data_IF_977264031069
#
_entry.id   IF_977264031069
#
_cell.length_a   1.000
_cell.length_b   1.000
_cell.length_c   1.000
_cell.angle_alpha   90.00
_cell.angle_beta   90.00
_cell.angle_gamma   90.00
#
_symmetry.space_group_name_H-M   'P 1'
#
loop_
_entity.id
_entity.type
_entity.pdbx_description
1 polymer ?
#
# COMPACT_ATOMS: atom_id res chain seq x y z
N UNK A 1 4.84 -32.25 77.31
CA UNK A 1 4.62 -32.78 75.86
C UNK A 1 4.53 -31.53 75.38
N UNK A 2 5.32 -32.14 74.16
CA UNK A 2 5.64 -30.84 73.10
C UNK A 2 4.81 -31.48 71.93
N UNK A 3 3.57 -30.15 71.28
CA UNK A 3 3.11 -30.34 70.26
C UNK A 3 4.14 -29.88 69.01
N UNK A 4 4.53 -30.85 68.21
CA UNK A 4 5.15 -30.42 66.89
C UNK A 4 3.85 -29.87 66.17
N UNK A 5 3.92 -29.22 65.30
CA UNK A 5 2.68 -28.66 64.18
C UNK A 5 3.96 -28.57 63.06
N UNK A 6 3.37 -29.37 61.72
CA UNK A 6 4.20 -29.67 60.84
C UNK A 6 3.52 -28.92 59.96
N UNK A 7 3.95 -27.91 59.70
CA UNK A 7 3.70 -27.01 58.23
C UNK A 7 3.90 -27.63 57.02
N UNK A 8 2.77 -27.57 55.99
CA UNK A 8 2.69 -28.57 54.95
C UNK A 8 2.81 -27.34 53.76
N UNK A 9 3.80 -26.96 53.38
CA UNK A 9 4.08 -26.47 52.66
C UNK A 9 3.58 -27.17 50.68
N UNK A 10 2.27 -26.31 50.54
CA UNK A 10 1.78 -26.85 49.36
C UNK A 10 2.78 -26.16 48.12
N UNK A 11 3.59 -26.59 47.65
CA UNK A 11 3.97 -25.85 46.39
C UNK A 11 2.77 -25.88 44.98
N UNK A 12 2.56 -24.54 44.24
CA UNK A 12 1.01 -24.15 43.77
C UNK A 12 2.61 -24.39 42.59
N UNK A 13 2.97 -25.78 41.44
CA UNK A 13 3.62 -25.58 40.10
C UNK A 13 2.21 -24.61 39.29
N UNK A 14 2.59 -23.46 38.76
CA UNK A 14 1.76 -22.51 38.04
C UNK A 14 2.33 -23.01 36.37
N UNK A 15 1.68 -24.36 35.99
CA UNK A 15 2.22 -24.50 34.58
C UNK A 15 1.85 -23.55 33.45
N UNK A 16 3.20 -22.78 32.92
CA UNK A 16 2.61 -21.61 32.14
C UNK A 16 2.77 -22.46 30.77
N UNK A 17 1.63 -22.82 30.42
CA UNK A 17 1.44 -23.68 29.15
C UNK A 17 1.25 -22.32 27.91
N UNK A 18 2.48 -22.25 27.69
CA UNK A 18 2.98 -21.53 26.34
C UNK A 18 1.95 -22.12 25.36
N UNK A 19 0.81 -21.17 24.98
CA UNK A 19 0.19 -21.47 24.05
C UNK A 19 1.03 -20.82 23.01
N UNK A 20 1.87 -22.20 21.70
CA UNK A 20 2.55 -22.04 21.11
C UNK A 20 1.34 -21.87 19.96
N UNK A 21 0.71 -20.00 19.72
CA UNK A 21 0.02 -19.92 18.23
C UNK A 21 0.72 -20.84 17.08
N UNK A 22 -0.04 -21.64 16.44
CA UNK A 22 1.24 -21.86 14.94
C UNK A 22 1.39 -20.76 13.65
N UNK A 23 2.56 -20.64 13.65
CA UNK A 23 2.63 -19.46 12.71
C UNK A 23 2.30 -20.08 11.36
N UNK A 24 1.42 -18.94 10.87
CA UNK A 24 0.92 -19.76 9.36
C UNK A 24 1.76 -19.50 8.57
N UNK A 25 2.59 -20.21 7.62
CA UNK A 25 3.54 -19.47 7.02
C UNK A 25 2.84 -19.28 5.68
N UNK A 26 2.84 -17.89 5.13
CA UNK A 26 2.76 -17.60 3.94
C UNK A 26 3.09 -18.41 2.61
N UNK A 27 1.82 -19.28 2.22
CA UNK A 27 2.44 -20.18 0.49
C UNK A 27 2.72 -19.58 -1.03
N UNK A 28 3.30 -20.16 -1.26
CA UNK A 28 3.56 -19.47 -2.52
C UNK A 28 2.13 -19.35 -3.47
N UNK A 29 1.88 -18.65 -3.91
CA UNK A 29 0.88 -18.57 -4.97
C UNK A 29 -0.47 -18.12 -4.17
N UNK A 30 0.00 -17.71 -3.42
CA UNK A 30 -1.40 -17.34 -2.83
C UNK A 30 -1.12 -15.68 -2.38
N UNK A 31 -2.43 -14.93 -1.45
CA UNK A 31 -2.73 -13.89 -0.89
C UNK A 31 -3.19 -14.02 0.23
N UNK A 32 -2.77 -13.22 1.11
CA UNK A 32 -3.58 -13.32 2.89
C UNK A 32 -4.09 -11.91 3.30
N UNK A 33 -5.19 -11.37 3.31
CA UNK A 33 -5.79 -10.39 3.78
C UNK A 33 -5.81 -9.78 5.01
N UNK A 34 -4.83 -9.12 5.69
CA UNK A 34 -4.24 -8.72 6.82
C UNK A 34 -4.94 -7.43 7.54
N UNK A 35 -5.66 -6.99 6.44
CA UNK A 35 -6.23 -5.56 7.40
C UNK A 35 -7.59 -5.18 6.23
N UNK A 36 -8.90 -4.93 6.59
CA UNK A 36 -9.76 -4.80 6.15
C UNK A 36 -10.99 -4.26 6.79
N UNK A 37 -12.18 -3.48 6.16
CA UNK A 37 -13.32 -3.16 6.86
C UNK A 37 -14.13 -4.19 7.06
N UNK A 38 -14.10 -5.44 6.27
CA UNK A 38 -15.06 -6.70 6.62
C UNK A 38 -14.09 -7.77 7.19
N UNK A 39 -15.34 -8.90 7.21
CA UNK A 39 -14.24 -10.32 7.65
C UNK A 39 -15.44 -11.06 8.26
N UNK A 40 -15.22 -12.50 7.68
CA UNK A 40 -16.08 -13.41 8.00
C UNK A 40 -15.50 -14.32 9.86
N UNK A 41 -14.13 -13.72 9.52
CA UNK A 41 -13.73 -14.48 11.21
C UNK A 41 -14.10 -13.36 11.93
N UNK A 42 -14.74 -13.28 13.01
CA UNK A 42 -14.81 -12.72 14.22
C UNK A 42 -13.97 -12.49 15.02
N UNK A 43 -13.08 -13.16 15.15
CA UNK A 43 -11.83 -13.32 15.80
C UNK A 43 -10.71 -11.64 15.89
N UNK A 44 -10.78 -11.77 14.47
CA UNK A 44 -10.40 -10.50 13.84
C UNK A 44 -11.29 -8.74 14.06
N UNK A 45 -10.13 -7.63 14.23
CA UNK A 45 -10.43 -6.77 14.46
C UNK A 45 -10.71 -5.98 12.93
N UNK A 46 -11.69 -5.78 12.38
CA UNK A 46 -12.27 -4.26 11.05
C UNK A 46 -11.87 -3.39 11.34
N UNK A 47 -10.98 -2.75 11.04
CA UNK A 47 -10.93 -1.04 10.32
C UNK A 47 -10.97 -0.81 8.95
N UNK A 48 -11.16 0.49 8.96
CA UNK A 48 -10.72 1.20 7.71
C UNK A 48 -9.84 1.29 6.96
N UNK A 49 -9.13 0.33 5.82
CA UNK A 49 -7.50 0.49 5.51
C UNK A 49 -7.06 -1.15 4.98
N UNK A 50 -6.72 -1.29 4.25
CA UNK A 50 -5.62 -2.16 3.63
C UNK A 50 -4.61 -2.52 4.09
N UNK A 51 -4.18 -3.98 4.26
CA UNK A 51 -3.38 -5.38 3.99
C UNK A 51 -3.40 -6.07 3.33
N UNK A 52 -2.40 -6.34 2.75
CA UNK A 52 -1.86 -7.86 2.49
C UNK A 52 -0.72 -8.27 2.30
N UNK A 53 -0.66 -9.96 2.45
CA UNK A 53 1.11 -10.39 2.31
C UNK A 53 0.80 -11.52 1.33
N UNK A 54 1.56 -12.16 0.73
CA UNK A 54 1.85 -12.85 -0.44
C UNK A 54 3.41 -13.18 -0.66
N UNK A 55 3.89 -14.43 -0.68
CA UNK A 55 4.88 -15.07 -1.35
C UNK A 55 5.38 -15.52 -2.82
N UNK A 56 6.08 -14.87 -3.65
CA UNK A 56 6.57 -14.81 -4.77
C UNK A 56 7.50 -15.38 -5.14
N UNK A 57 8.22 -16.31 -5.62
CA UNK A 57 9.97 -16.65 -5.48
C UNK A 57 10.45 -16.58 -4.50
N UNK A 58 10.14 -17.54 -3.50
CA UNK A 58 10.64 -17.49 -2.21
C UNK A 58 10.65 -16.12 -1.70
N UNK A 59 10.09 -15.07 -2.00
CA UNK A 59 10.12 -13.68 -1.09
C UNK A 59 9.05 -13.89 -0.45
N UNK A 60 9.08 -13.43 0.49
CA UNK A 60 7.41 -12.56 1.16
C UNK A 60 7.18 -11.10 1.32
N UNK A 61 6.26 -10.77 0.94
CA UNK A 61 5.81 -9.62 0.24
C UNK A 61 4.93 -8.93 0.49
N UNK A 62 4.84 -7.58 1.92
CA UNK A 62 3.85 -6.89 2.26
C UNK A 62 3.52 -6.05 1.47
N UNK A 63 2.20 -5.65 1.12
CA UNK A 63 1.80 -5.03 0.39
C UNK A 63 0.65 -3.82 1.43
N UNK A 64 0.93 -2.43 1.81
CA UNK A 64 -0.23 -1.70 2.59
C UNK A 64 0.51 -2.30 4.25
N UNK A 65 0.16 -1.46 5.07
CA UNK A 65 0.11 -1.89 6.40
C UNK A 65 -1.30 -1.62 7.22
N UNK A 66 -2.26 -1.38 6.81
CA UNK A 66 -3.86 -0.75 7.41
C UNK A 66 -4.01 1.09 7.94
N UNK A 67 -4.61 1.54 8.72
CA UNK A 67 -4.65 2.29 9.28
C UNK A 67 -4.38 2.69 10.66
N UNK A 68 -4.03 1.66 11.49
CA UNK A 68 -4.21 1.53 12.97
C UNK A 68 -2.77 0.18 13.80
N UNK A 69 -1.78 0.38 13.61
CA UNK A 69 -0.85 -0.06 13.70
C UNK A 69 -0.88 -1.31 15.24
N UNK A 70 -2.16 -0.86 16.27
CA UNK A 70 -2.32 -1.99 17.26
C UNK A 70 -3.72 -2.82 16.64
N UNK A 71 -4.39 -2.29 15.87
CA UNK A 71 -5.07 -3.47 15.12
C UNK A 71 -4.72 -4.19 14.42
N UNK A 72 -3.39 -3.77 13.58
CA UNK A 72 -2.49 -4.43 12.89
C UNK A 72 -1.70 -5.37 13.40
N UNK A 73 -1.38 -5.18 14.13
CA UNK A 73 -0.68 -5.92 15.15
C UNK A 73 -1.05 -7.15 16.01
N UNK A 74 -2.53 -6.61 16.08
CA UNK A 74 -3.54 -7.54 16.37
C UNK A 74 -3.93 -8.69 15.62
N UNK A 75 -3.94 -8.51 14.56
CA UNK A 75 -4.48 -8.92 13.00
C UNK A 75 -3.13 -10.11 13.06
N UNK A 76 -2.18 -9.12 12.83
CA UNK A 76 -0.91 -9.97 12.07
C UNK A 76 -0.84 -11.08 13.10
N UNK A 77 -0.60 -11.26 14.58
CA UNK A 77 -0.68 -11.80 15.74
C UNK A 77 -1.73 -12.90 16.00
N UNK A 78 -3.13 -12.70 15.62
CA UNK A 78 -4.26 -13.63 15.45
C UNK A 78 -3.71 -14.34 13.86
N UNK A 79 -3.67 -13.95 13.08
CA UNK A 79 -3.24 -14.80 11.52
C UNK A 79 -1.86 -15.78 11.69
N UNK A 80 -1.19 -15.80 13.01
CA UNK A 80 0.22 -16.27 13.10
C UNK A 80 1.31 -15.78 11.86
N UNK A 81 1.22 -14.58 11.46
CA UNK A 81 2.11 -13.92 10.55
C UNK A 81 3.70 -13.06 11.16
N UNK A 82 4.59 -13.81 10.90
CA UNK A 82 5.70 -13.90 10.83
C UNK A 82 6.03 -12.50 10.49
N UNK A 83 6.24 -11.13 10.96
CA UNK A 83 6.79 -9.59 10.11
C UNK A 83 8.09 -9.80 9.58
N UNK A 84 9.16 -10.92 10.86
CA UNK A 84 10.85 -10.39 10.45
C UNK A 84 10.89 -11.33 9.18
N UNK A 85 9.98 -12.23 8.78
CA UNK A 85 10.04 -12.84 7.49
C UNK A 85 9.74 -12.04 6.05
N UNK A 86 9.33 -10.67 6.34
CA UNK A 86 8.75 -9.55 5.49
C UNK A 86 10.60 -9.55 4.75
N UNK A 87 10.48 -9.95 3.22
CA UNK A 87 11.59 -9.62 2.69
C UNK A 87 11.23 -7.65 2.05
N UNK A 88 10.23 -7.89 1.38
CA UNK A 88 9.63 -6.59 0.33
C UNK A 88 8.68 -5.75 1.57
N UNK A 89 8.42 -4.51 1.05
CA UNK A 89 7.12 -3.84 1.54
C UNK A 89 6.90 -3.17 0.24
N UNK A 90 5.73 -2.77 -0.01
CA UNK A 90 4.92 -1.83 -0.83
C UNK A 90 3.69 -1.39 -0.39
N UNK A 91 4.01 0.36 -0.43
CA UNK A 91 3.47 0.88 0.05
C UNK A 91 2.46 1.75 -1.04
N UNK A 92 1.00 1.46 -1.51
CA UNK A 92 0.31 2.05 -2.72
C UNK A 92 0.19 3.47 -3.07
N UNK A 93 0.04 4.16 -1.75
CA UNK A 93 -0.08 5.59 -1.72
C UNK A 93 -0.11 5.82 -0.01
N UNK A 94 -0.12 7.36 -0.33
CA UNK A 94 0.23 7.64 1.33
C UNK A 94 -0.63 8.42 2.32
N UNK A 95 -2.11 7.40 1.79
CA UNK A 95 -3.10 7.82 2.81
C UNK A 95 -3.31 6.86 4.09
N UNK A 96 -3.20 7.35 5.10
CA UNK A 96 -3.55 6.69 6.38
C UNK A 96 -3.88 5.72 6.69
N UNK A 97 -4.49 5.43 6.25
CA UNK A 97 -5.23 3.89 6.16
C UNK A 97 -4.44 2.68 5.22
N UNK A 98 -3.36 2.78 4.77
CA UNK A 98 -2.54 2.02 4.21
C UNK A 98 -1.50 1.88 4.66
N UNK A 99 -0.73 2.96 5.32
CA UNK A 99 0.91 2.99 6.37
C UNK A 99 1.03 3.36 7.39
N UNK A 100 -0.25 3.16 8.39
CA UNK A 100 -0.33 3.20 10.07
C UNK A 100 0.38 1.96 10.78
N UNK A 101 0.31 0.98 9.50
CA UNK A 101 0.95 0.01 10.71
C UNK A 101 2.56 -0.57 10.03
N UNK A 102 2.95 0.66 9.47
CA UNK A 102 4.26 0.55 9.27
C UNK A 102 5.00 0.80 10.61
N UNK A 103 4.51 1.59 11.50
CA UNK A 103 4.80 1.81 12.67
C UNK A 103 5.44 0.39 13.54
N UNK A 104 4.35 -0.46 13.27
CA UNK A 104 4.19 -1.59 13.87
C UNK A 104 5.77 -2.60 13.42
N UNK A 105 5.30 -2.89 12.10
CA UNK A 105 6.28 -3.26 11.06
C UNK A 105 7.51 -2.86 11.43
N UNK A 106 8.17 -1.57 11.37
CA UNK A 106 9.83 -1.14 11.62
C UNK A 106 9.90 -1.20 12.89
N UNK A 107 9.04 -1.85 13.94
CA UNK A 107 9.94 -1.97 15.32
C UNK A 107 9.75 -3.36 15.31
N UNK A 108 9.62 -4.55 14.65
CA UNK A 108 10.08 -5.67 14.22
C UNK A 108 11.33 -6.31 13.50
N UNK A 109 10.93 -5.24 12.47
CA UNK A 109 11.74 -5.84 10.92
C UNK A 109 12.27 -3.97 10.52
N UNK A 110 13.09 -3.70 11.57
CA UNK A 110 13.56 -2.05 11.08
C UNK A 110 14.40 -1.65 9.38
N UNK A 111 14.97 -2.96 9.22
CA UNK A 111 15.73 -2.76 8.04
C UNK A 111 15.57 -3.23 6.66
N UNK A 112 13.89 -4.00 6.59
CA UNK A 112 13.10 -4.06 5.48
C UNK A 112 13.09 -3.33 4.29
N UNK A 113 13.00 -3.49 2.98
CA UNK A 113 13.33 -2.80 2.21
C UNK A 113 11.62 -2.43 1.61
N UNK A 114 11.11 -0.77 1.62
CA UNK A 114 9.79 -0.77 1.40
C UNK A 114 10.60 0.34 0.06
N UNK A 115 9.27 -0.06 -0.68
CA UNK A 115 8.83 0.93 -1.77
C UNK A 115 7.39 2.03 -1.63
N UNK A 116 7.86 3.31 -2.39
CA UNK A 116 6.73 4.02 -2.17
C UNK A 116 6.68 4.87 -3.64
N UNK A 117 5.67 5.14 -3.89
CA UNK A 117 5.37 6.05 -5.30
C UNK A 117 5.78 7.21 -4.78
N UNK A 118 7.08 7.78 -5.94
CA UNK A 118 7.15 8.72 -6.02
C UNK A 118 6.52 10.13 -5.71
N UNK A 119 6.47 10.24 -4.26
CA UNK A 119 5.77 11.13 -4.17
C UNK A 119 6.75 12.49 -2.84
N UNK A 120 6.49 14.47 -3.46
CA UNK A 120 7.23 14.45 -3.00
C UNK A 120 6.83 15.02 -1.23
N UNK A 121 5.60 14.91 -0.93
CA UNK A 121 5.19 14.90 -0.15
C UNK A 121 5.61 14.17 1.34
N UNK A 122 5.86 13.16 0.54
CA UNK A 122 5.99 11.69 1.66
C UNK A 122 8.05 11.59 1.63
N UNK A 123 8.86 12.71 1.30
CA UNK A 123 10.03 12.92 1.27
C UNK A 123 11.16 12.64 0.36
N UNK A 124 10.55 12.35 -0.96
CA UNK A 124 11.20 11.61 -2.44
C UNK A 124 12.22 12.87 -2.60
N UNK A 125 13.21 13.10 -3.00
CA UNK A 125 13.99 13.93 -3.32
C UNK A 125 13.77 14.85 -4.32
N UNK A 126 13.83 16.09 -4.41
CA UNK A 126 13.61 17.16 -5.18
C UNK A 126 14.88 17.91 -5.25
N UNK A 127 15.13 17.52 -6.69
CA UNK A 127 16.09 18.74 -6.95
C UNK A 127 16.04 20.13 -7.18
N UNK A 128 17.16 20.90 -6.65
CA UNK A 128 16.96 22.50 -6.29
C UNK A 128 17.91 23.23 -6.63
N UNK A 129 17.57 24.74 -7.07
CA UNK A 129 18.29 25.25 -7.85
C UNK A 129 17.89 26.76 -7.07
N UNK A 130 19.09 26.94 -5.58
CA UNK A 130 18.89 28.06 -4.98
C UNK A 130 19.63 29.68 -5.62
N UNK A 131 19.80 29.48 -7.00
CA UNK A 131 20.07 30.33 -7.92
C UNK A 131 18.62 31.82 -7.96
N UNK A 132 18.69 32.80 -7.22
CA UNK A 132 18.08 33.97 -7.88
C UNK A 132 18.02 34.71 -8.90
N UNK A 133 17.42 35.73 -8.68
CA UNK A 133 16.94 36.50 -9.36
C UNK A 133 18.38 37.59 -9.60
N UNK A 134 19.08 38.06 -10.69
CA UNK A 134 20.02 38.71 -10.28
C UNK A 134 21.52 38.28 -9.82
N UNK A 135 21.44 36.70 -9.65
CA UNK A 135 22.89 36.31 -8.85
C UNK A 135 23.90 36.97 -9.12
N UNK A 136 24.30 37.47 -10.05
CA UNK A 136 25.96 37.85 -10.33
C UNK A 136 26.16 39.36 -9.30
N UNK A 137 24.90 39.81 -8.57
CA UNK A 137 25.33 40.40 -7.15
C UNK A 137 26.09 39.59 -6.34
N UNK A 138 25.99 38.51 -6.08
CA UNK A 138 26.94 37.50 -4.95
C UNK A 138 28.09 37.94 -5.71
N UNK A 139 28.56 38.18 -6.62
CA UNK A 139 29.95 38.39 -6.49
C UNK A 139 30.85 39.86 -6.35
N UNK A 140 29.87 40.73 -5.86
CA UNK A 140 30.11 41.81 -4.64
C UNK A 140 29.90 41.56 -3.66
N UNK A 141 29.65 40.26 -3.01
CA UNK A 141 29.22 40.11 -1.37
C UNK A 141 30.92 39.42 -1.11
N UNK A 142 31.32 39.58 0.10
CA UNK A 142 32.44 38.54 0.67
C UNK A 142 31.50 37.09 0.81
N UNK A 143 32.72 36.32 0.74
CA UNK A 143 32.74 34.79 -0.04
C UNK A 143 31.91 33.82 1.42
N UNK A 144 31.15 34.30 2.42
CA UNK A 144 30.70 34.14 3.51
C UNK A 144 29.58 34.65 4.12
N UNK A 145 29.39 35.33 2.48
CA UNK A 145 27.41 35.71 2.70
C UNK A 145 26.94 35.06 1.01
N UNK A 146 27.96 34.22 0.36
CA UNK A 146 27.10 33.50 -0.09
C UNK A 146 26.91 32.38 -0.30
N UNK A 147 25.64 31.84 -0.93
CA UNK A 147 25.70 30.24 -0.80
C UNK A 147 26.71 29.27 -1.55
N UNK A 148 26.48 28.84 -0.31
CA UNK A 148 27.51 27.14 -0.23
C UNK A 148 28.95 27.92 -0.80
N UNK A 149 29.38 28.94 -0.35
CA UNK A 149 30.80 29.77 -0.22
C UNK A 149 31.12 30.10 -1.77
N UNK A 150 30.19 30.13 -2.21
CA UNK A 150 30.05 30.47 -4.43
C UNK A 150 30.44 29.51 -4.90
N UNK A 151 30.14 28.40 -4.28
CA UNK A 151 30.10 26.81 -5.26
C UNK A 151 28.62 26.69 -5.57
N UNK A 152 28.42 25.48 -6.23
CA UNK A 152 27.06 24.90 -6.75
C UNK A 152 25.90 25.27 -5.94
N UNK A 153 25.10 26.36 -6.60
CA UNK A 153 23.58 26.41 -5.88
C UNK A 153 22.93 24.95 -6.04
N UNK A 154 22.74 24.06 -6.75
CA UNK A 154 22.16 22.69 -7.60
C UNK A 154 22.45 22.05 -5.71
N UNK A 155 21.65 21.56 -5.47
CA UNK A 155 21.14 20.42 -4.35
C UNK A 155 20.56 19.78 -4.20
N UNK A 156 20.03 18.51 -3.90
CA UNK A 156 18.47 17.41 -3.62
C UNK A 156 18.09 17.67 -2.18
N UNK A 157 16.90 18.27 -1.97
CA UNK A 157 16.40 18.68 -0.51
C UNK A 157 15.52 17.55 -0.56
N UNK A 158 16.37 16.74 0.65
CA UNK A 158 15.52 15.45 1.00
C UNK A 158 14.05 16.22 1.84
N UNK A 159 13.18 16.03 1.86
CA UNK A 159 12.23 16.04 3.16
C UNK A 159 12.42 15.00 4.17
N UNK A 160 11.90 15.37 5.44
CA UNK A 160 12.02 14.79 6.37
C UNK A 160 10.49 14.37 6.58
N UNK A 161 9.67 12.94 6.32
CA UNK A 161 8.65 12.10 6.82
C UNK A 161 8.72 11.44 8.18
N UNK A 162 7.80 11.04 8.25
CA UNK A 162 7.58 9.69 8.91
C UNK A 162 8.22 8.80 9.45
N UNK A 163 8.95 8.32 8.16
CA UNK A 163 9.65 6.89 7.55
C UNK A 163 11.01 7.85 7.21
N UNK A 164 11.08 8.56 7.85
CA UNK A 164 12.94 8.92 7.21
C UNK A 164 14.00 8.22 7.40
N UNK A 165 14.04 7.25 8.33
CA UNK A 165 15.16 6.79 8.90
C UNK A 165 14.92 4.97 8.07
N UNK A 166 14.09 4.77 7.36
CA UNK A 166 13.72 3.34 6.92
C UNK A 166 14.27 3.44 5.64
N UNK A 167 14.44 2.08 5.00
CA UNK A 167 15.24 1.88 3.84
C UNK A 167 14.07 1.66 2.73
N UNK A 168 13.54 3.03 1.97
CA UNK A 168 13.08 3.27 1.27
C UNK A 168 13.70 3.51 -0.12
N UNK A 169 12.29 3.27 -1.01
CA UNK A 169 13.11 3.80 -2.11
C UNK A 169 11.87 4.22 -2.91
N UNK A 170 11.96 5.49 -3.31
CA UNK A 170 10.94 6.04 -4.22
C UNK A 170 10.75 5.50 -5.69
N UNK A 171 9.65 5.39 -6.30
CA UNK A 171 9.26 4.60 -7.63
C UNK A 171 8.25 5.27 -8.46
N UNK A 172 9.57 5.94 -9.56
CA UNK A 172 8.53 6.88 -10.41
C UNK A 172 7.77 6.16 -12.06
N UNK A 173 8.92 5.59 -12.09
CA UNK A 173 8.75 4.63 -13.16
C UNK A 173 8.08 3.13 -13.23
N UNK A 174 7.64 2.38 -14.02
CA UNK A 174 7.42 1.08 -13.91
C UNK A 174 8.71 0.64 -13.82
N UNK A 175 8.74 -0.62 -13.09
CA UNK A 175 10.55 -1.58 -12.55
C UNK A 175 9.78 -3.22 -11.83
N UNK A 176 10.36 -3.99 -12.53
CA UNK A 176 10.79 -4.81 -12.10
C UNK A 176 11.40 -5.19 -10.94
N UNK A 177 11.32 -5.77 -10.05
CA UNK A 177 12.02 -5.84 -8.54
C UNK A 177 12.53 -7.41 -8.35
N UNK A 178 11.93 -8.29 -8.83
CA UNK A 178 12.31 -9.96 -8.83
C UNK A 178 11.72 -10.25 -10.57
N UNK A 179 12.27 -11.11 -11.38
CA UNK A 179 11.34 -11.82 -12.43
C UNK A 179 9.91 -11.65 -11.87
N UNK A 180 9.34 -11.18 -13.20
CA UNK A 180 7.72 -11.38 -12.85
C UNK A 180 7.00 -10.82 -12.15
N UNK A 181 7.61 -9.71 -10.96
CA UNK A 181 7.22 -9.23 -9.95
C UNK A 181 7.49 -7.76 -10.57
N UNK A 182 6.35 -7.02 -10.78
CA UNK A 182 6.09 -5.39 -11.52
C UNK A 182 6.03 -4.49 -10.77
N UNK A 183 6.11 -3.40 -10.17
CA UNK A 183 5.84 -2.33 -9.60
C UNK A 183 5.15 -1.66 -10.66
N UNK A 184 3.84 -1.17 -10.61
CA UNK A 184 3.07 0.00 -11.65
C UNK A 184 3.01 1.32 -10.96
N UNK A 185 3.93 2.17 -10.91
CA UNK A 185 3.17 3.51 -11.01
C UNK A 185 2.17 4.03 -11.75
N UNK A 186 1.36 4.64 -11.39
CA UNK A 186 0.03 5.59 -11.91
C UNK A 186 -0.43 6.56 -10.88
N UNK A 187 -0.46 7.30 -11.77
CA UNK A 187 -1.10 9.02 -11.09
C UNK A 187 -2.02 9.36 -12.49
N UNK A 188 -3.25 9.82 -12.11
CA UNK A 188 -4.26 10.52 -12.95
C UNK A 188 -4.98 11.15 -11.69
N UNK A 189 -6.00 12.13 -12.93
CA UNK A 189 -6.82 13.21 -12.28
C UNK A 189 -8.24 12.89 -11.85
N UNK A 190 -8.53 11.25 -12.05
CA UNK A 190 -9.65 10.42 -12.22
C UNK A 190 -10.82 10.91 -11.37
N UNK A 191 -9.95 10.89 -9.50
CA UNK A 191 -10.50 11.25 -8.66
C UNK A 191 -10.36 12.74 -7.92
N UNK A 192 -9.94 13.87 -9.09
CA UNK A 192 -9.84 15.30 -8.94
C UNK A 192 -8.97 15.53 -7.49
N UNK A 193 -7.96 14.92 -7.85
CA UNK A 193 -6.54 15.46 -6.87
C UNK A 193 -5.95 16.43 -7.50
N UNK A 194 -5.22 17.22 -6.64
CA UNK A 194 -4.93 18.47 -6.85
C UNK A 194 -3.46 18.76 -6.54
N UNK A 195 -2.38 18.87 -7.18
CA UNK A 195 -1.13 19.32 -6.38
C UNK A 195 -0.46 20.29 -6.82
N UNK A 196 -0.41 21.40 -6.14
CA UNK A 196 0.23 23.00 -6.43
C UNK A 196 1.58 22.82 -5.40
N UNK A 197 2.57 22.69 -6.06
CA UNK A 197 3.45 23.07 -5.57
C UNK A 197 4.54 24.22 -6.59
N UNK A 198 4.92 24.79 -5.22
CA UNK A 198 4.85 24.82 -4.02
C UNK A 198 3.88 25.75 -3.32
N UNK A 199 3.63 25.04 -1.83
CA UNK A 199 3.20 25.49 -0.31
C UNK A 199 1.36 26.15 -0.91
N UNK A 200 0.51 25.43 -1.90
CA UNK A 200 -0.86 25.41 -1.89
C UNK A 200 -1.54 24.11 -1.83
N UNK A 201 -2.55 24.05 -1.29
CA UNK A 201 -3.48 23.46 -0.05
C UNK A 201 -3.27 21.96 -1.47
N UNK A 202 -3.58 21.14 -0.52
CA UNK A 202 -3.97 20.08 -1.36
C UNK A 202 -5.43 19.79 -1.02
N UNK A 203 -6.24 19.25 -2.22
CA UNK A 203 -7.67 19.07 -1.48
C UNK A 203 -8.42 17.79 -2.16
N UNK A 204 -8.46 16.88 -1.58
CA UNK A 204 -8.92 15.35 -1.93
C UNK A 204 -10.56 15.59 -2.34
N UNK A 205 -10.85 15.25 -3.45
CA UNK A 205 -12.48 14.59 -4.32
C UNK A 205 -13.08 16.17 -4.49
N UNK A 206 -12.17 17.21 -4.81
CA UNK A 206 -12.65 18.73 -4.96
C UNK A 206 -12.69 18.55 -6.48
N UNK A 207 -13.66 18.50 -7.57
CA UNK A 207 -13.73 18.64 -8.81
C UNK A 207 -14.11 20.31 -9.05
N UNK A 208 -13.94 20.81 -8.85
CA UNK A 208 -13.23 22.73 -9.02
C UNK A 208 -11.77 22.46 -9.82
N UNK A 209 -12.15 23.60 -11.07
CA UNK A 209 -10.90 23.76 -11.58
C UNK A 209 -10.12 23.88 -11.18
N UNK A 210 -8.70 23.71 -11.19
CA UNK A 210 -7.33 24.02 -11.00
C UNK A 210 -7.42 25.72 -11.32
N UNK A 211 -6.80 26.44 -10.16
CA UNK A 211 -6.97 27.80 -11.08
C UNK A 211 -5.63 27.36 -12.02
N UNK A 212 -5.46 28.32 -12.96
CA UNK A 212 -3.74 28.47 -14.06
C UNK A 212 -2.97 28.12 -13.75
N UNK A 213 -2.16 28.07 -11.95
CA UNK A 213 -0.98 27.88 -12.00
C UNK A 213 -0.85 26.95 -10.83
N UNK A 214 -2.12 25.32 -10.97
CA UNK A 214 -2.38 24.35 -10.52
C UNK A 214 -2.24 22.94 -11.45
N UNK A 215 -1.25 21.95 -11.29
CA UNK A 215 -1.04 21.18 -11.81
C UNK A 215 -2.10 20.18 -11.73
N UNK A 216 -2.84 19.47 -12.19
CA UNK A 216 -3.71 18.29 -12.33
C UNK A 216 -2.95 16.77 -12.19
N UNK A 217 -2.25 16.52 -10.72
CA UNK A 217 -0.87 15.55 -11.03
C UNK A 217 -1.72 14.26 -10.62
N UNK A 218 -2.80 14.42 -10.13
CA UNK A 218 -3.27 12.62 -9.24
C UNK A 218 -2.90 12.87 -8.06
N UNK A 219 -3.62 11.50 -7.58
CA UNK A 219 -2.45 10.90 -6.26
C UNK A 219 -1.44 9.82 -6.87
N UNK A 220 -0.65 10.18 -6.22
CA UNK A 220 0.50 8.58 -6.86
C UNK A 220 0.30 7.56 -6.26
N UNK A 221 0.23 6.96 -7.28
CA UNK A 221 -0.08 5.48 -6.71
C UNK A 221 0.68 4.36 -6.96
N UNK A 222 1.14 3.30 -6.58
CA UNK A 222 1.90 2.20 -6.73
C UNK A 222 0.76 0.79 -6.81
N UNK A 223 0.79 -0.50 -7.82
CA UNK A 223 0.25 -1.40 -7.81
C UNK A 223 1.45 -2.67 -8.09
N UNK A 224 0.34 -3.95 -8.18
CA UNK A 224 2.01 -4.75 -8.13
C UNK A 224 1.25 -5.79 -8.75
N UNK A 225 1.85 -6.20 -9.71
CA UNK A 225 1.66 -7.04 -11.07
C UNK A 225 2.75 -8.22 -10.65
N UNK A 226 2.05 -9.72 -10.48
CA UNK A 226 2.73 -11.18 -10.14
C UNK A 226 2.41 -11.88 -11.45
N UNK A 227 3.40 -12.19 -11.99
CA UNK A 227 3.31 -13.17 -13.43
C UNK A 227 2.94 -14.05 -13.08
N UNK A 228 2.01 -15.06 -13.68
CA UNK A 228 1.77 -16.14 -13.55
C UNK A 228 1.32 -17.01 -14.77
N UNK A 229 1.38 -18.66 -14.87
CA UNK A 229 1.46 -19.21 -16.10
C UNK A 229 -0.25 -18.91 -16.87
N UNK A 230 -1.22 -18.21 -16.32
CA UNK A 230 -2.45 -17.58 -16.59
C UNK A 230 -2.58 -16.21 -16.87
N UNK A 231 -1.62 -15.37 -16.68
CA UNK A 231 -1.69 -13.96 -16.85
C UNK A 231 -1.02 -13.16 -15.46
N UNK A 232 -1.71 -12.08 -15.16
CA UNK A 232 -0.56 -10.97 -14.55
C UNK A 232 -1.82 -11.38 -13.13
N UNK A 233 -1.44 -11.15 -12.31
CA UNK A 233 -2.57 -10.86 -10.68
C UNK A 233 -1.69 -9.72 -10.03
N UNK A 234 -2.71 -8.68 -10.42
CA UNK A 234 -2.43 -7.20 -10.21
C UNK A 234 -3.09 -6.78 -8.62
N UNK A 235 -2.54 -6.65 -7.85
CA UNK A 235 -2.71 -5.74 -6.71
C UNK A 235 -2.98 -4.71 -6.23
N UNK A 236 -3.72 -3.92 -6.19
CA UNK A 236 -4.02 -2.55 -5.74
C UNK A 236 -4.32 -2.32 -5.08
N UNK A 237 -3.89 -1.12 -4.17
CA UNK A 237 -4.27 -0.01 -3.03
C UNK A 237 -5.49 0.63 -2.97
N UNK A 238 -5.84 1.19 -3.15
CA UNK A 238 -6.92 2.08 -3.56
C UNK A 238 -7.80 2.60 -4.83
N UNK A 239 -6.81 2.31 -5.93
CA UNK A 239 -7.09 2.88 -7.20
C UNK A 239 -7.63 4.02 -7.22
N UNK A 240 -7.06 5.20 -6.69
CA UNK A 240 -7.41 6.49 -7.07
C UNK A 240 -7.10 6.79 -8.57
N UNK A 241 -6.13 6.28 -9.20
CA UNK A 241 -5.92 6.55 -10.26
C UNK A 241 -6.86 6.18 -11.23
N UNK A 242 -8.03 5.19 -11.16
CA UNK A 242 -9.07 4.67 -11.52
C UNK A 242 -8.69 3.24 -11.84
N UNK A 243 -9.11 1.78 -11.56
CA UNK A 243 -8.96 0.60 -11.18
C UNK A 243 -8.53 0.33 -12.75
N UNK A 244 -9.94 0.56 -13.47
CA UNK A 244 -9.76 0.44 -15.21
C UNK A 244 -8.19 0.77 -15.67
N UNK A 245 -8.31 1.96 -15.47
CA UNK A 245 -6.79 2.59 -15.87
C UNK A 245 -5.38 1.95 -15.21
N UNK A 246 -5.54 1.50 -13.90
CA UNK A 246 -4.10 0.42 -13.45
C UNK A 246 -4.44 -0.53 -14.32
N UNK A 247 -5.64 -1.34 -14.76
CA UNK A 247 -5.48 -2.83 -15.30
C UNK A 247 -5.31 -2.43 -16.68
N UNK A 248 -5.19 -1.38 -17.14
CA UNK A 248 -5.10 -1.14 -18.91
C UNK A 248 -3.19 -0.71 -18.85
N UNK A 249 -3.15 -0.07 -17.22
CA UNK A 249 -1.03 0.07 -17.92
C UNK A 249 -0.60 -1.22 -17.58
N UNK A 250 -0.91 -1.91 -16.66
CA UNK A 250 -0.70 -3.37 -16.46
C UNK A 250 -0.37 -4.56 -17.48
N UNK A 251 -1.95 -4.11 -18.46
CA UNK A 251 -1.88 -4.96 -19.48
C UNK A 251 -0.69 -4.45 -20.57
N UNK A 252 -0.87 -3.38 -21.11
CA UNK A 252 0.09 -2.48 -21.76
C UNK A 252 1.79 -2.93 -21.49
N UNK A 253 2.12 -2.94 -20.17
CA UNK A 253 3.15 -2.76 -19.71
C UNK A 253 4.08 -4.43 -19.56
N UNK A 254 3.34 -5.64 -19.34
CA UNK A 254 3.13 -6.79 -18.92
C UNK A 254 2.98 -7.44 -20.25
N UNK A 255 2.23 -7.14 -21.40
CA UNK A 255 1.76 -7.24 -22.98
C UNK A 255 1.84 -8.80 -22.44
N UNK A 256 -0.01 -8.88 -21.55
CA UNK A 256 -0.28 -9.82 -21.02
C UNK A 256 -1.70 -9.12 -20.47
N UNK A 257 -2.46 -10.34 -20.82
CA UNK A 257 -3.79 -10.63 -20.28
C UNK A 257 -4.02 -9.99 -18.37
N UNK A 258 -4.83 -9.72 -17.75
CA UNK A 258 -4.82 -9.52 -16.44
C UNK A 258 -5.83 -10.95 -15.85
N UNK A 259 -5.13 -11.80 -15.30
CA UNK A 259 -5.70 -13.10 -14.60
C UNK A 259 -6.96 -12.77 -13.41
N UNK A 260 -6.23 -11.90 -12.84
CA UNK A 260 -7.28 -11.37 -11.28
C UNK A 260 -6.49 -10.19 -10.99
N UNK A 261 -7.67 -8.98 -10.36
CA UNK A 261 -7.71 -7.77 -9.56
C UNK A 261 -8.14 -8.06 -8.45
N UNK A 262 -7.28 -7.89 -7.43
CA UNK A 262 -7.63 -8.06 -6.14
C UNK A 262 -7.03 -6.64 -5.35
N UNK A 263 -7.95 -5.88 -4.38
CA UNK A 263 -7.43 -4.82 -3.82
C UNK A 263 -8.62 -4.04 -3.66
N UNK A 264 -8.79 -2.39 -3.17
CA UNK A 264 -9.75 -1.88 -3.27
C UNK A 264 -9.88 -1.01 -4.68
N UNK A 265 -10.52 -0.88 -5.34
CA UNK A 265 -11.56 -0.30 -6.19
C UNK A 265 -11.79 1.12 -6.70
N UNK A 266 -12.26 1.98 -5.29
CA UNK A 266 -12.59 3.00 -5.06
C UNK A 266 -13.89 3.41 -5.94
N UNK A 267 -14.64 2.54 -5.81
CA UNK A 267 -16.16 2.59 -6.29
C UNK A 267 -16.89 3.29 -5.30
N UNK A 268 -16.89 3.62 -4.07
CA UNK A 268 -17.16 4.06 -3.29
C UNK A 268 -18.64 4.92 -3.65
N UNK A 269 -17.97 6.32 -3.77
CA UNK A 269 -18.41 7.39 -4.39
C UNK A 269 -19.14 7.37 -5.62
N UNK A 270 -19.61 6.13 -6.86
CA UNK A 270 -20.01 5.78 -7.74
C UNK A 270 -21.41 5.61 -7.34
N UNK A 271 -22.45 6.13 -8.78
CA UNK A 271 -23.70 5.95 -8.65
C UNK A 271 -23.76 4.52 -9.36
N UNK A 272 -25.00 4.09 -9.50
CA UNK A 272 -25.35 2.72 -10.14
C UNK A 272 -24.80 2.46 -11.67
N UNK A 273 -24.82 3.64 -12.46
CA UNK A 273 -24.96 3.42 -13.53
C UNK A 273 -22.85 4.36 -13.90
N UNK A 274 -22.64 4.94 -13.06
CA UNK A 274 -20.88 4.63 -13.05
C UNK A 274 -20.61 3.22 -12.71
N UNK A 275 -20.73 2.48 -11.71
CA UNK A 275 -20.48 1.03 -10.99
C UNK A 275 -20.45 0.49 -12.43
N UNK A 276 -22.13 0.31 -12.87
CA UNK A 276 -22.29 -1.03 -14.20
C UNK A 276 -21.15 -0.19 -15.04
N UNK A 277 -21.09 0.71 -15.53
CA UNK A 277 -19.81 1.17 -16.84
C UNK A 277 -19.00 0.56 -16.39
N UNK A 278 -18.28 0.73 -15.31
CA UNK A 278 -16.77 0.30 -15.00
C UNK A 278 -16.44 -1.10 -14.56
N UNK A 279 -17.60 -1.91 -14.06
CA UNK A 279 -18.05 -3.19 -13.63
C UNK A 279 -18.03 -3.73 -15.24
N UNK A 280 -18.20 -3.34 -16.18
CA UNK A 280 -18.62 -3.77 -17.81
C UNK A 280 -17.67 -3.76 -18.16
N UNK A 281 -16.59 -2.40 -18.18
CA UNK A 281 -15.19 -2.14 -19.03
C UNK A 281 -14.52 -3.27 -18.52
N UNK A 282 -14.25 -3.31 -17.04
CA UNK A 282 -13.28 -4.37 -16.67
C UNK A 282 -13.47 -5.81 -17.10
N UNK A 283 -14.47 -6.17 -16.94
CA UNK A 283 -15.32 -7.64 -17.87
C UNK A 283 -14.68 -7.81 -19.19
N UNK A 284 -15.52 -6.95 -19.76
CA UNK A 284 -15.89 -7.33 -21.12
C UNK A 284 -14.68 -6.59 -22.37
N UNK A 285 -14.24 -5.27 -21.82
CA UNK A 285 -13.06 -4.55 -22.59
C UNK A 285 -11.59 -4.66 -22.33
N UNK A 286 -11.25 -4.62 -21.19
CA UNK A 286 -10.26 -5.44 -20.47
C UNK A 286 -9.95 -6.56 -20.28
N UNK A 287 -11.13 -7.51 -20.90
CA UNK A 287 -11.51 -9.19 -20.38
C UNK A 287 -10.57 -9.70 -19.01
N UNK A 288 -10.70 -9.12 -18.04
CA UNK A 288 -10.06 -9.46 -16.20
C UNK A 288 -11.16 -10.64 -16.23
N UNK A 289 -10.38 -11.80 -16.33
CA UNK A 289 -11.12 -13.12 -15.93
C UNK A 289 -11.52 -13.31 -14.65
N UNK A 290 -11.09 -13.19 -13.16
CA UNK A 290 -11.09 -13.07 -11.97
C UNK A 290 -10.88 -11.29 -10.91
N UNK A 291 -11.90 -11.44 -10.09
CA UNK A 291 -11.74 -9.92 -8.95
C UNK A 291 -12.13 -10.55 -7.93
N UNK A 292 -11.40 -9.85 -7.14
CA UNK A 292 -11.11 -9.95 -5.34
C UNK A 292 -11.18 -8.66 -4.88
N UNK A 293 -12.30 -8.45 -4.98
CA UNK A 293 -12.71 -6.62 -4.56
C UNK A 293 -12.45 -6.86 -3.08
N UNK A 294 -11.59 -5.84 -2.60
CA UNK A 294 -11.47 -5.58 -1.16
C UNK A 294 -11.76 -3.84 -0.26
N UNK A 295 -11.57 -3.81 0.65
CA UNK A 295 -11.12 -2.53 0.90
C UNK A 295 -12.40 -0.80 0.74
N UNK A 296 -12.11 -0.16 -0.32
CA UNK A 296 -12.56 1.43 -0.66
C UNK A 296 -13.92 0.59 -1.87
N UNK A 297 -13.66 -0.54 -1.81
CA UNK A 297 -14.74 -0.71 -3.71
C UNK A 297 -16.11 -0.59 -3.34
N UNK A 298 -16.65 -0.84 -2.18
CA UNK A 298 -18.29 -0.11 -1.80
C UNK A 298 -19.05 -1.63 -2.33
N UNK A 299 -20.05 -1.18 -1.20
CA UNK A 299 -21.43 -2.32 -1.44
C UNK A 299 -22.33 -2.40 -2.94
N UNK A 300 -22.28 -1.65 -3.37
CA UNK A 300 -23.24 -1.32 -4.14
C UNK A 300 -21.92 -2.14 -5.45
N UNK A 301 -20.98 -1.70 -5.64
CA UNK A 301 -19.95 -2.52 -6.37
C UNK A 301 -19.67 -3.83 -6.34
N UNK A 302 -19.48 -4.42 -4.86
CA UNK A 302 -19.26 -5.61 -4.49
C UNK A 302 -20.66 -6.20 -5.26
N UNK A 303 -21.79 -5.47 -4.93
CA UNK A 303 -22.91 -6.72 -5.87
C UNK A 303 -23.09 -6.48 -6.75
N UNK A 304 -22.38 -5.70 -7.69
CA UNK A 304 -22.54 -5.39 -9.21
C UNK A 304 -21.39 -6.89 -9.67
N UNK A 305 -20.50 -6.67 -9.19
CA UNK A 305 -19.22 -7.56 -9.58
C UNK A 305 -19.75 -8.42 -9.02
N UNK A 306 -19.88 -9.19 -8.15
CA UNK A 306 -20.70 -10.43 -7.54
C UNK A 306 -21.20 -10.94 -8.89
N UNK A 307 -22.61 -10.34 -9.19
CA UNK A 307 -23.14 -10.44 -9.84
C UNK A 307 -22.76 -10.55 -11.81
N UNK A 308 -21.77 -9.73 -12.07
CA UNK A 308 -21.39 -9.92 -13.00
C UNK A 308 -20.44 -10.70 -13.37
N UNK A 309 -19.36 -11.10 -12.43
CA UNK A 309 -17.97 -12.14 -12.33
C UNK A 309 -18.96 -13.71 -12.20
N UNK A 310 -20.25 -14.04 -11.08
CA UNK A 310 -20.45 -14.71 -10.66
C UNK A 310 -19.31 -15.55 -10.19
N UNK A 311 -18.96 -17.17 -10.50
CA UNK A 311 -17.77 -17.78 -9.79
C UNK A 311 -17.14 -16.98 -9.74
N UNK A 312 -16.28 -16.35 -11.06
CA UNK A 312 -15.02 -15.44 -10.89
C UNK A 312 -14.76 -14.37 -9.84
N UNK A 313 -16.05 -14.31 -9.39
CA UNK A 313 -15.71 -13.06 -8.25
C UNK A 313 -15.43 -14.32 -6.62
N UNK A 314 -14.35 -13.20 -6.46
CA UNK A 314 -13.51 -14.22 -4.89
C UNK A 314 -14.04 -13.15 -3.76
N UNK A 315 -14.32 -13.83 -2.79
CA UNK A 315 -14.93 -12.84 -1.73
C UNK A 315 -12.86 -12.29 -1.32
N UNK A 316 -13.06 -11.51 -0.47
CA UNK A 316 -11.31 -11.65 -0.44
C UNK A 316 -11.16 -10.49 0.82
N UNK A 317 -12.01 -10.37 2.45
CA UNK A 317 -12.33 -9.88 3.57
C UNK A 317 -10.95 -10.33 3.86
N UNK A 318 -10.93 -9.60 5.10
CA UNK A 318 -9.77 -9.87 6.29
C UNK A 318 -9.58 -11.04 7.18
N UNK A 319 -9.04 -12.01 6.77
CA UNK A 319 -8.71 -13.06 7.02
C UNK A 319 -8.43 -14.25 5.38
N UNK A 320 -8.87 -13.86 4.79
CA UNK A 320 -8.98 -14.84 3.84
C UNK A 320 -7.76 -14.89 2.94
N UNK A 321 -8.21 -16.10 2.31
CA UNK A 321 -6.74 -16.61 1.71
C UNK A 321 -7.06 -16.88 0.46
N UNK A 322 -6.60 -16.31 -0.61
CA UNK A 322 -6.90 -16.24 -2.27
C UNK A 322 -5.73 -16.85 -2.92
N UNK A 323 -5.90 -17.71 -3.80
CA UNK A 323 -4.81 -18.64 -4.71
C UNK A 323 -5.05 -18.25 -5.86
N UNK A 324 -3.56 -17.66 -6.30
CA UNK A 324 -3.04 -17.58 -7.48
C UNK A 324 -2.84 -18.71 -8.40
N UNK A 325 -2.42 -19.16 -9.55
CA UNK A 325 -1.70 -20.44 -9.68
C UNK A 325 -1.55 -19.74 -11.49
#
# INVERSE_FOLDING_TARGET
MKNVIKAICFLIILSHTSFIIPSNEVKEGTIINLYDAFSKDTSLTTDFGFSCITKYHGKTILFDAGSNADIFQANINRLGINLKDVDIVIVSHGHFDHLNGLDYLLKINPNVKIYFPYDIFWGAPVPFDATGQEENVKDSLPQHMQYFAGGSTKFIIKQSGRFWNANIEFVKSSKEILPGLTLIPTSSSYMGYFSCYPGKSFVEGQFDKPNDNCQNTGLPELSLSLKTKKGEVLIVGCSHSGVENIISECIKLANNKVEMVYGGFHMLPFDRIQTLTLVNKIKNDLNVHRVAPAHCTGHLAFKLLQHSFGSDYIYAGLGETISYK
#
